data_IF_858194494010
#
_entry.id   IF_858194494010
#
_cell.length_a   1.000
_cell.length_b   1.000
_cell.length_c   1.000
_cell.angle_alpha   90.00
_cell.angle_beta   90.00
_cell.angle_gamma   90.00
#
_symmetry.space_group_name_H-M   'P 1'
#
loop_
_entity.id
_entity.type
_entity.pdbx_description
1 polymer ?
#
# COMPACT_ATOMS: atom_id res chain seq x y z
N UNK A 1 -21.92 10.31 3.25
CA UNK A 1 -21.42 11.16 2.95
C UNK A 1 -19.80 10.82 2.42
N UNK A 2 -19.82 11.03 0.78
CA UNK A 2 -18.05 10.54 0.18
C UNK A 2 -17.55 12.00 0.27
N UNK A 3 -16.28 11.49 0.84
CA UNK A 3 -15.34 12.67 1.10
C UNK A 3 -15.23 13.57 -0.56
N UNK A 4 -15.10 14.62 -0.46
CA UNK A 4 -14.85 15.59 -1.87
C UNK A 4 -13.61 15.20 -2.13
N UNK A 5 -13.20 16.15 -3.37
CA UNK A 5 -11.95 15.91 -3.98
C UNK A 5 -10.77 16.59 -3.21
N UNK A 6 -10.97 17.64 -2.19
CA UNK A 6 -10.10 18.72 -1.58
C UNK A 6 -9.66 17.78 -0.37
N UNK A 7 -10.80 16.95 0.39
CA UNK A 7 -10.54 16.19 1.63
C UNK A 7 -9.69 15.03 1.03
N UNK A 8 -10.20 14.32 -0.20
CA UNK A 8 -8.85 12.92 -0.96
C UNK A 8 -7.51 13.93 -1.14
N UNK A 9 -7.68 14.79 -1.35
CA UNK A 9 -6.32 15.54 -1.68
C UNK A 9 -5.48 15.65 -0.33
N UNK A 10 -6.06 16.22 0.55
CA UNK A 10 -5.45 16.38 2.09
C UNK A 10 -5.21 14.89 2.22
N UNK A 11 -6.25 13.85 2.65
CA UNK A 11 -5.67 12.67 3.20
C UNK A 11 -4.81 12.13 2.68
N UNK A 12 -4.27 12.17 1.57
CA UNK A 12 -3.54 11.42 0.57
C UNK A 12 -1.89 12.49 0.63
N UNK A 13 -2.03 14.08 0.83
CA UNK A 13 -0.96 14.85 0.91
C UNK A 13 -0.39 14.09 2.43
N UNK A 14 -1.50 14.18 3.58
CA UNK A 14 -1.10 14.20 4.85
C UNK A 14 -0.50 12.25 5.11
N UNK A 15 -0.98 11.21 4.38
CA UNK A 15 -0.66 9.79 4.71
C UNK A 15 0.63 9.08 3.82
N UNK A 16 1.38 9.19 4.36
CA UNK A 16 3.07 9.33 3.78
C UNK A 16 3.37 7.41 3.62
N UNK A 17 2.54 7.01 4.70
CA UNK A 17 2.85 5.41 4.77
C UNK A 17 1.47 4.78 4.57
N UNK A 18 1.70 3.80 3.49
CA UNK A 18 0.25 2.98 3.44
C UNK A 18 0.51 1.62 3.54
N UNK A 19 -0.36 0.82 4.51
CA UNK A 19 -0.59 -0.78 4.53
C UNK A 19 -1.28 -1.01 3.25
N UNK A 20 -0.85 -1.85 2.79
CA UNK A 20 -1.69 -2.24 1.28
C UNK A 20 -1.78 -4.19 1.88
N UNK A 21 -3.11 -4.22 2.03
CA UNK A 21 -3.44 -5.61 2.89
C UNK A 21 -3.82 -6.39 1.15
N UNK A 22 -3.41 -7.66 1.21
CA UNK A 22 -3.72 -8.60 0.30
C UNK A 22 -2.37 -8.29 -0.87
N UNK A 23 -1.53 -7.52 -0.53
CA UNK A 23 -0.66 -7.04 -1.52
C UNK A 23 -0.09 -8.54 -2.20
N UNK A 24 -0.43 -8.73 -3.64
CA UNK A 24 0.44 -10.06 -3.66
C UNK A 24 2.18 -9.48 -4.77
N UNK A 25 3.04 -10.49 -4.53
CA UNK A 25 4.21 -10.37 -5.38
C UNK A 25 4.10 -10.41 -6.75
N UNK A 26 3.11 -11.21 -7.42
CA UNK A 26 2.53 -11.01 -8.89
C UNK A 26 2.00 -9.67 -9.69
N UNK A 27 3.10 -9.00 -10.82
CA UNK A 27 3.04 -8.14 -10.87
C UNK A 27 1.91 -7.87 -12.23
N UNK A 28 1.31 -8.35 -12.61
CA UNK A 28 -0.02 -8.50 -13.43
C UNK A 28 -1.06 -8.37 -12.51
N UNK A 29 -1.49 -8.66 -10.83
CA UNK A 29 -2.14 -8.03 -10.01
C UNK A 29 -2.47 -6.56 -9.89
N UNK A 30 -3.58 -5.89 -10.00
CA UNK A 30 -3.77 -4.59 -9.59
C UNK A 30 -3.31 -4.30 -7.90
N UNK A 31 -2.96 -4.83 -6.92
CA UNK A 31 -2.60 -4.65 -6.01
C UNK A 31 -1.16 -4.99 -6.28
N UNK A 32 -0.47 -4.97 -6.98
CA UNK A 32 1.03 -4.58 -7.18
C UNK A 32 1.21 -3.68 -8.12
N UNK A 33 0.66 -3.34 -8.59
CA UNK A 33 0.33 -2.28 -9.82
C UNK A 33 0.26 -1.30 -8.91
N UNK A 34 -0.73 -0.68 -8.06
CA UNK A 34 -1.10 -0.17 -7.33
C UNK A 34 0.14 0.52 -6.07
N UNK A 35 0.52 -0.87 -5.43
CA UNK A 35 1.80 -0.55 -4.80
C UNK A 35 2.63 0.13 -5.36
N UNK A 36 3.27 -0.52 -6.40
CA UNK A 36 4.28 0.18 -7.25
C UNK A 36 3.70 1.72 -7.85
N UNK A 37 3.01 1.93 -8.21
CA UNK A 37 2.67 3.27 -8.28
C UNK A 37 2.67 4.59 -7.06
N UNK A 38 2.30 3.86 -6.01
CA UNK A 38 2.28 4.69 -4.64
C UNK A 38 3.95 4.70 -4.55
N UNK A 39 4.44 3.71 -4.53
CA UNK A 39 5.58 3.68 -4.14
C UNK A 39 6.77 4.89 -5.15
N UNK A 40 6.44 4.79 -6.48
CA UNK A 40 6.59 6.13 -7.41
C UNK A 40 6.84 7.09 -7.27
N UNK A 41 5.35 7.42 -6.52
CA UNK A 41 5.38 8.81 -6.03
C UNK A 41 5.59 9.20 -4.50
N UNK A 42 6.40 8.50 -4.31
CA UNK A 42 7.01 8.78 -2.64
C UNK A 42 6.29 8.34 -1.93
N UNK A 43 5.37 7.78 -1.55
CA UNK A 43 4.36 6.93 -0.25
C UNK A 43 5.59 5.89 -0.13
N UNK A 44 5.75 5.01 1.17
CA UNK A 44 6.32 3.69 2.23
C UNK A 44 5.41 3.20 1.84
N UNK A 45 5.25 1.97 1.29
CA UNK A 45 3.99 0.89 1.10
C UNK A 45 4.43 0.00 1.76
N UNK A 46 3.64 -0.41 2.79
CA UNK A 46 3.64 -1.46 3.89
C UNK A 46 2.80 -2.81 3.56
N UNK A 47 3.29 -3.87 2.81
CA UNK A 47 2.49 -5.12 2.17
C UNK A 47 2.32 -6.02 3.39
N UNK A 48 0.79 -6.59 3.65
CA UNK A 48 -0.03 -7.12 4.23
C UNK A 48 -0.13 -8.22 3.68
N UNK A 49 0.37 -9.16 4.01
CA UNK A 49 0.05 -10.96 3.17
C UNK A 49 0.82 -11.84 3.95
N UNK A 50 0.17 -12.86 4.76
CA UNK A 50 1.44 -13.86 5.25
C UNK A 50 1.76 -15.03 4.54
N UNK A 51 1.07 -14.88 3.31
CA UNK A 51 1.53 -15.62 2.36
C UNK A 51 2.92 -15.72 1.69
N UNK A 52 3.50 -14.60 2.31
CA UNK A 52 4.76 -13.84 1.40
C UNK A 52 5.62 -13.38 2.01
N UNK A 53 7.13 -13.39 1.95
CA UNK A 53 7.39 -12.72 3.38
C UNK A 53 8.50 -11.22 2.88
N UNK A 54 8.62 -10.63 1.66
CA UNK A 54 9.16 -9.37 1.22
C UNK A 54 7.83 -9.43 -0.49
N UNK A 55 8.14 -8.31 -0.32
CA UNK A 55 6.89 -7.38 -1.62
C UNK A 55 7.53 -6.03 -2.10
N UNK A 56 8.07 -6.19 -3.45
CA UNK A 56 8.84 -4.84 -3.35
C UNK A 56 9.94 -3.96 -2.69
N UNK A 57 10.10 -4.82 -2.27
CA UNK A 57 11.68 -4.54 -1.52
C UNK A 57 11.19 -4.26 0.46
N UNK A 58 9.98 -4.62 0.43
CA UNK A 58 9.78 -4.29 1.75
C UNK A 58 9.10 -5.57 2.69
N UNK A 59 9.35 -5.67 3.40
CA UNK A 59 8.95 -6.52 4.56
C UNK A 59 7.09 -6.97 4.89
N UNK A 60 7.21 -7.75 4.21
CA UNK A 60 6.04 -8.38 4.62
C UNK A 60 4.96 -8.77 5.91
N UNK A 61 3.95 -8.21 6.74
CA UNK A 61 3.17 -8.44 7.63
C UNK A 61 2.12 -9.34 7.39
N UNK A 62 1.96 -10.48 8.46
CA UNK A 62 0.67 -11.47 8.41
C UNK A 62 -0.54 -10.51 8.41
N UNK A 63 -0.84 -9.56 9.49
CA UNK A 63 -1.94 -8.54 9.67
C UNK A 63 -1.63 -7.19 9.64
N UNK A 64 -1.83 -6.01 9.51
CA UNK A 64 -2.06 -4.76 9.77
C UNK A 64 -1.54 -4.30 11.46
N UNK A 65 -2.43 -5.75 12.14
CA UNK A 65 -1.44 -5.42 14.01
C UNK A 65 -0.49 -5.70 13.90
N UNK A 66 0.23 -5.95 12.76
CA UNK A 66 1.18 -7.16 13.06
C UNK A 66 2.56 -5.96 12.49
N UNK A 67 2.07 -5.34 11.95
CA UNK A 67 3.21 -3.86 11.63
C UNK A 67 4.30 -3.22 12.33
#
# INVERSE_FOLDING_TARGET
MSPDDAQLRELLQRSRTVAVVGLSDKTDRDSNQVARYLQSNGYRVIPVNPMVPEILGERSYPSVAAI
#
